data_IF_453743428958
#
_entry.id   IF_453743428958
#
_cell.length_a   1.000
_cell.length_b   1.000
_cell.length_c   1.000
_cell.angle_alpha   90.00
_cell.angle_beta   90.00
_cell.angle_gamma   90.00
#
_symmetry.space_group_name_H-M   'P 1'
#
loop_
_entity.id
_entity.type
_entity.pdbx_description
1 polymer ?
2 polymer ?
#
# COMPACT_ATOMS: atom_id res chain seq x y z
N UNK A 1 6.63 3.36 11.20
CA UNK A 1 5.52 2.75 10.43
C UNK A 1 5.98 2.32 9.04
N UNK A 2 5.96 1.01 8.80
CA UNK A 2 6.38 0.46 7.51
C UNK A 2 5.42 -0.63 7.03
N UNK A 3 4.50 -0.26 6.15
CA UNK A 3 3.52 -1.20 5.63
C UNK A 3 2.74 -0.60 4.46
N UNK A 4 2.24 0.62 4.64
CA UNK A 4 1.48 1.29 3.60
C UNK A 4 2.05 2.68 3.30
N UNK A 5 2.36 3.43 4.36
CA UNK A 5 2.91 4.76 4.21
C UNK A 5 4.19 4.73 3.37
N UNK A 6 4.94 3.65 3.49
CA UNK A 6 6.19 3.49 2.75
C UNK A 6 5.92 3.46 1.25
N UNK A 7 5.04 2.55 0.83
CA UNK A 7 4.69 2.42 -0.58
C UNK A 7 4.06 3.70 -1.11
N UNK A 8 3.39 4.43 -0.22
CA UNK A 8 2.73 5.68 -0.60
C UNK A 8 3.76 6.72 -1.04
N UNK A 9 4.76 6.96 -0.19
CA UNK A 9 5.81 7.92 -0.51
C UNK A 9 6.60 7.49 -1.74
N UNK A 10 6.82 6.19 -1.88
CA UNK A 10 7.56 5.65 -3.02
C UNK A 10 6.87 6.00 -4.33
N UNK A 11 5.56 5.73 -4.39
CA UNK A 11 4.78 6.01 -5.58
C UNK A 11 4.73 7.50 -5.87
N UNK A 12 4.56 8.30 -4.82
CA UNK A 12 4.50 9.75 -4.96
C UNK A 12 5.84 10.31 -5.42
N UNK A 13 6.91 9.58 -5.12
CA UNK A 13 8.25 9.99 -5.50
C UNK A 13 8.47 9.78 -7.00
N UNK A 14 8.33 8.54 -7.45
CA UNK A 14 8.52 8.20 -8.85
C UNK A 14 7.57 9.00 -9.73
N UNK A 15 6.34 9.17 -9.26
CA UNK A 15 5.32 9.90 -10.01
C UNK A 15 5.74 11.36 -10.19
N UNK A 16 5.93 12.06 -9.06
CA UNK A 16 6.33 13.46 -9.10
C UNK A 16 7.06 13.85 -7.82
N UNK B 1 8.74 11.79 9.29
CA UNK B 1 10.02 11.66 10.02
C UNK B 1 10.44 10.19 10.10
N UNK B 2 9.46 9.29 10.00
CA UNK B 2 9.72 7.85 10.06
C UNK B 2 10.47 7.48 11.34
N UNK B 3 10.93 6.24 11.41
CA UNK B 3 11.66 5.77 12.58
C UNK B 3 12.78 4.82 12.17
N UNK B 4 12.64 4.21 11.00
CA UNK B 4 13.64 3.29 10.48
C UNK B 4 14.88 4.03 10.00
N UNK B 5 15.95 3.28 9.71
CA UNK B 5 17.19 3.87 9.24
C UNK B 5 17.84 2.98 8.19
N UNK B 6 17.09 1.99 7.70
CA UNK B 6 17.59 1.06 6.70
C UNK B 6 17.12 1.49 5.31
N UNK B 7 18.06 1.90 4.42
CA UNK B 7 17.73 2.32 3.06
C UNK B 7 17.33 1.16 2.15
N UNK B 8 17.31 -0.05 2.71
CA UNK B 8 16.94 -1.23 1.96
C UNK B 8 15.43 -1.31 1.73
N UNK B 9 14.66 -0.97 2.76
CA UNK B 9 13.21 -1.00 2.67
C UNK B 9 12.72 -0.03 1.59
N UNK B 10 13.33 1.15 1.54
CA UNK B 10 12.96 2.15 0.55
C UNK B 10 13.16 1.62 -0.86
N UNK B 11 14.30 0.99 -1.09
CA UNK B 11 14.63 0.43 -2.40
C UNK B 11 13.61 -0.64 -2.79
N UNK B 12 13.23 -1.47 -1.83
CA UNK B 12 12.25 -2.53 -2.08
C UNK B 12 10.89 -1.93 -2.42
N UNK B 13 10.57 -0.82 -1.78
CA UNK B 13 9.30 -0.14 -2.02
C UNK B 13 9.19 0.33 -3.46
N UNK B 14 10.22 1.06 -3.91
CA UNK B 14 10.25 1.57 -5.28
C UNK B 14 10.23 0.43 -6.30
N UNK B 15 10.93 -0.65 -5.98
CA UNK B 15 11.00 -1.80 -6.88
C UNK B 15 9.62 -2.44 -7.08
N UNK B 16 8.88 -2.60 -6.00
CA UNK B 16 7.56 -3.21 -6.04
C UNK B 16 6.57 -2.31 -6.79
N UNK B 17 6.44 -1.07 -6.35
CA UNK B 17 5.53 -0.12 -7.00
C UNK B 17 5.85 0.01 -8.48
N UNK B 18 7.13 0.00 -8.81
CA UNK B 18 7.56 0.11 -10.21
C UNK B 18 7.18 -1.16 -10.96
N UNK B 19 7.25 -2.30 -10.29
CA UNK B 19 6.92 -3.57 -10.89
C UNK B 19 5.46 -3.61 -11.31
N UNK B 20 4.59 -3.03 -10.46
CA UNK B 20 3.16 -2.99 -10.75
C UNK B 20 2.86 -2.03 -11.88
N UNK B 21 3.46 -0.84 -11.81
CA UNK B 21 3.26 0.18 -12.83
C UNK B 21 3.73 -0.30 -14.21
N UNK B 22 4.76 -1.14 -14.20
CA UNK B 22 5.30 -1.68 -15.45
C UNK B 22 4.48 -2.86 -15.95
N UNK B 23 4.07 -3.73 -15.01
CA UNK B 23 3.28 -4.90 -15.36
C UNK B 23 1.89 -4.50 -15.86
N UNK B 24 1.40 -3.37 -15.37
CA UNK B 24 0.08 -2.87 -15.76
C UNK B 24 0.19 -1.55 -16.51
N UNK B 25 1.35 -1.31 -17.12
CA UNK B 25 1.58 -0.09 -17.87
C UNK B 25 0.52 0.10 -18.95
N UNK B 26 0.01 -1.02 -19.45
CA UNK B 26 -1.01 -0.98 -20.49
C UNK B 26 -2.32 -0.41 -19.98
N UNK B 27 -2.70 -0.81 -18.78
CA UNK B 27 -3.94 -0.34 -18.17
C UNK B 27 -3.65 0.52 -16.94
N UNK B 28 -3.58 1.86 -17.12
CA UNK B 28 -3.31 2.79 -16.02
C UNK B 28 -4.40 2.78 -14.96
N UNK B 29 -5.54 2.17 -15.30
CA UNK B 29 -6.67 2.10 -14.38
C UNK B 29 -6.33 1.25 -13.16
N UNK B 30 -5.66 0.12 -13.40
CA UNK B 30 -5.29 -0.79 -12.32
C UNK B 30 -4.31 -0.11 -11.36
N UNK B 31 -3.31 0.57 -11.90
CA UNK B 31 -2.31 1.26 -11.10
C UNK B 31 -2.96 2.31 -10.21
N UNK B 32 -3.71 3.22 -10.84
CA UNK B 32 -4.39 4.28 -10.10
C UNK B 32 -5.31 3.70 -9.03
N UNK B 33 -5.92 2.56 -9.34
CA UNK B 33 -6.82 1.90 -8.41
C UNK B 33 -6.09 1.52 -7.12
N UNK B 34 -5.02 0.73 -7.27
CA UNK B 34 -4.22 0.29 -6.13
C UNK B 34 -3.80 1.48 -5.27
N UNK B 35 -3.31 2.53 -5.92
CA UNK B 35 -2.88 3.73 -5.22
C UNK B 35 -4.00 4.29 -4.36
N UNK B 36 -5.18 4.47 -4.96
CA UNK B 36 -6.33 4.99 -4.25
C UNK B 36 -6.65 4.14 -3.04
N UNK B 37 -6.48 2.83 -3.16
CA UNK B 37 -6.74 1.92 -2.06
C UNK B 37 -5.85 2.24 -0.87
N UNK B 38 -4.55 2.36 -1.13
CA UNK B 38 -3.59 2.66 -0.08
C UNK B 38 -3.87 4.04 0.54
N UNK B 39 -4.18 5.01 -0.31
CA UNK B 39 -4.46 6.37 0.15
C UNK B 39 -5.64 6.36 1.13
N UNK B 40 -6.70 5.66 0.76
CA UNK B 40 -7.89 5.56 1.61
C UNK B 40 -7.53 4.95 2.96
N UNK B 41 -6.76 3.86 2.92
CA UNK B 41 -6.34 3.18 4.14
C UNK B 41 -5.57 4.14 5.05
N UNK B 42 -4.79 5.01 4.43
CA UNK B 42 -3.99 5.98 5.18
C UNK B 42 -4.89 6.97 5.92
N UNK B 43 -5.85 7.54 5.19
CA UNK B 43 -6.78 8.51 5.78
C UNK B 43 -7.58 7.88 6.93
N UNK B 44 -7.91 6.61 6.78
CA UNK B 44 -8.68 5.89 7.80
C UNK B 44 -7.84 5.65 9.05
N UNK B 45 -6.63 5.15 8.84
CA UNK B 45 -5.73 4.87 9.96
C UNK B 45 -5.42 6.13 10.74
N UNK B 46 -5.15 7.22 10.02
CA UNK B 46 -4.84 8.50 10.64
C UNK B 46 -6.03 9.03 11.40
N UNK B 47 -7.22 8.91 10.81
CA UNK B 47 -8.44 9.39 11.44
C UNK B 47 -8.63 8.72 12.80
N UNK B 48 -8.43 7.40 12.84
CA UNK B 48 -8.57 6.63 14.07
C UNK B 48 -7.54 7.08 15.11
N UNK B 49 -6.29 7.22 14.68
CA UNK B 49 -5.22 7.64 15.58
C UNK B 49 -5.40 9.08 16.02
N UNK B 50 -6.18 9.84 15.24
CA UNK B 50 -6.44 11.24 15.57
C UNK B 50 -7.74 11.40 16.34
N UNK B 51 -8.58 10.37 16.29
CA UNK B 51 -9.86 10.37 16.99
C UNK B 51 -9.67 10.10 18.47
N UNK B 52 -8.42 9.83 18.87
CA UNK B 52 -8.13 9.55 20.25
C UNK B 52 -8.20 8.08 20.59
N UNK B 53 -9.40 7.51 20.45
CA UNK B 53 -9.59 6.10 20.74
C UNK B 53 -10.94 5.59 20.30
N UNK B 54 -11.99 6.31 20.69
CA UNK B 54 -13.36 5.93 20.33
C UNK B 54 -13.62 6.19 18.85
N UNK B 55 -13.45 5.16 18.03
CA UNK B 55 -13.66 5.28 16.60
C UNK B 55 -13.55 3.92 15.91
N UNK B 56 -14.38 3.70 14.90
CA UNK B 56 -14.37 2.44 14.16
C UNK B 56 -14.10 2.67 12.67
N UNK B 57 -12.87 2.37 12.21
CA UNK B 57 -12.49 2.56 10.80
C UNK B 57 -13.29 1.66 9.87
N UNK B 58 -13.50 2.13 8.64
CA UNK B 58 -14.25 1.37 7.64
C UNK B 58 -13.31 0.60 6.72
N UNK B 59 -12.01 0.87 6.84
CA UNK B 59 -11.01 0.19 6.00
C UNK B 59 -9.80 -0.22 6.83
N UNK B 60 -9.63 -1.52 7.02
CA UNK B 60 -8.51 -2.04 7.79
C UNK B 60 -7.59 -2.90 6.93
N UNK B 61 -6.61 -3.52 7.56
CA UNK B 61 -5.66 -4.37 6.86
C UNK B 61 -6.36 -5.53 6.15
N UNK B 62 -7.22 -6.23 6.89
CA UNK B 62 -7.96 -7.36 6.34
C UNK B 62 -8.85 -6.90 5.18
N UNK B 63 -9.52 -5.77 5.38
CA UNK B 63 -10.40 -5.23 4.36
C UNK B 63 -9.62 -4.91 3.08
N UNK B 64 -8.42 -4.36 3.24
CA UNK B 64 -7.58 -4.04 2.09
C UNK B 64 -7.16 -5.30 1.35
N UNK B 65 -6.76 -6.33 2.10
CA UNK B 65 -6.34 -7.59 1.50
C UNK B 65 -7.46 -8.17 0.65
N UNK B 66 -8.68 -8.08 1.15
CA UNK B 66 -9.84 -8.61 0.43
C UNK B 66 -10.08 -7.84 -0.87
N UNK B 67 -10.12 -6.52 -0.77
CA UNK B 67 -10.36 -5.66 -1.94
C UNK B 67 -9.27 -5.85 -2.99
N UNK B 68 -8.01 -5.73 -2.57
CA UNK B 68 -6.89 -5.90 -3.48
C UNK B 68 -6.88 -7.29 -4.11
N UNK B 69 -7.35 -8.27 -3.35
CA UNK B 69 -7.39 -9.65 -3.82
C UNK B 69 -8.39 -9.79 -4.96
N UNK B 70 -9.57 -9.21 -4.79
CA UNK B 70 -10.62 -9.28 -5.80
C UNK B 70 -10.20 -8.55 -7.08
N UNK B 71 -9.54 -7.41 -6.93
CA UNK B 71 -9.10 -6.63 -8.07
C UNK B 71 -7.88 -7.28 -8.73
N UNK B 72 -7.07 -7.97 -7.94
CA UNK B 72 -5.89 -8.66 -8.45
C UNK B 72 -6.17 -10.14 -8.59
N UNK B 73 -6.60 -10.56 -9.77
CA UNK B 73 -6.90 -11.96 -10.03
C UNK B 73 -5.74 -12.65 -10.74
N UNK B 74 -5.51 -13.92 -10.39
CA UNK B 74 -4.43 -14.70 -10.99
C UNK B 74 -3.07 -14.07 -10.71
N UNK B 75 -3.05 -13.08 -9.83
CA UNK B 75 -1.81 -12.39 -9.47
C UNK B 75 -1.59 -12.42 -7.96
N UNK B 76 -1.49 -13.62 -7.41
CA UNK B 76 -1.27 -13.79 -5.97
C UNK B 76 0.14 -13.38 -5.58
N UNK B 77 1.05 -13.39 -6.55
CA UNK B 77 2.44 -13.01 -6.30
C UNK B 77 2.52 -11.60 -5.75
N UNK B 78 1.88 -10.65 -6.44
CA UNK B 78 1.87 -9.26 -6.02
C UNK B 78 1.16 -9.11 -4.69
N UNK B 79 0.01 -9.76 -4.56
CA UNK B 79 -0.79 -9.69 -3.34
C UNK B 79 0.03 -10.20 -2.15
N UNK B 80 0.90 -11.16 -2.42
CA UNK B 80 1.75 -11.74 -1.37
C UNK B 80 2.80 -10.73 -0.93
N UNK B 81 3.52 -10.18 -1.90
CA UNK B 81 4.57 -9.19 -1.61
C UNK B 81 3.98 -8.02 -0.84
N UNK B 82 2.70 -7.72 -1.12
CA UNK B 82 2.01 -6.62 -0.45
C UNK B 82 1.66 -7.01 0.98
N UNK B 83 1.22 -8.25 1.17
CA UNK B 83 0.86 -8.72 2.49
C UNK B 83 2.05 -8.78 3.42
N UNK B 84 3.23 -9.03 2.86
CA UNK B 84 4.45 -9.11 3.66
C UNK B 84 4.69 -7.82 4.44
N UNK B 85 4.32 -6.69 3.83
CA UNK B 85 4.49 -5.40 4.47
C UNK B 85 3.65 -5.30 5.73
N UNK B 86 2.49 -5.95 5.71
CA UNK B 86 1.59 -5.94 6.86
C UNK B 86 2.19 -6.72 8.04
N UNK B 87 2.19 -6.13 9.25
CA UNK B 87 2.74 -6.79 10.44
C UNK B 87 1.89 -7.97 10.91
N UNK B 88 2.24 -8.54 12.05
CA UNK B 88 1.51 -9.68 12.59
C UNK B 88 0.18 -9.23 13.20
N UNK B 89 -0.86 -9.22 12.38
CA UNK B 89 -2.19 -8.81 12.83
C UNK B 89 -3.07 -10.03 13.10
#
# INVERSE_FOLDING_TARGET
>A
RMNIQMLLEAADYLER
>B
SLQNNQPVEFNHAINYVNKIKNRFQGQPDIYKAFLEILHTYQKEQRNAKEAGGNYTPALTEQEVYAQVARLFKNQEDLLSEFGQFLPDA
#
